data_IF_176017341075
#
_entry.id   IF_176017341075
#
_cell.length_a   1.000
_cell.length_b   1.000
_cell.length_c   1.000
_cell.angle_alpha   90.00
_cell.angle_beta   90.00
_cell.angle_gamma   90.00
#
_symmetry.space_group_name_H-M   'P 1'
#
loop_
_entity.id
_entity.type
_entity.pdbx_description
1 polymer ?
#
# COMPACT_ATOMS: atom_id res chain seq x y z
N UNK A 1 17.85 -13.95 -13.59
CA UNK A 1 17.30 -12.72 -13.39
C UNK A 1 15.29 -12.40 -13.13
N UNK A 2 14.97 -12.64 -11.51
CA UNK A 2 14.33 -12.36 -10.96
C UNK A 2 14.38 -10.81 -9.93
N UNK A 3 13.51 -9.93 -10.58
CA UNK A 3 13.65 -8.96 -9.28
C UNK A 3 12.75 -9.12 -8.73
N UNK A 4 12.89 -9.48 -7.15
CA UNK A 4 12.32 -9.95 -6.20
C UNK A 4 12.19 -7.75 -5.49
N UNK A 5 11.27 -6.95 -5.73
CA UNK A 5 11.34 -6.24 -4.78
C UNK A 5 10.59 -6.16 -3.74
N UNK A 6 12.21 -6.47 -2.51
CA UNK A 6 12.12 -6.65 -1.67
C UNK A 6 11.39 -5.74 -1.24
N UNK A 7 10.57 -5.23 -0.44
CA UNK A 7 10.02 -4.24 0.47
C UNK A 7 10.92 -4.35 1.48
N UNK A 8 11.76 -3.31 1.44
CA UNK A 8 13.32 -3.17 2.76
C UNK A 8 12.49 -2.75 3.48
N UNK A 9 12.15 -3.21 4.52
CA UNK A 9 11.32 -2.46 5.99
C UNK A 9 10.61 -3.23 6.26
N UNK A 10 9.59 -4.59 6.52
CA UNK A 10 9.19 -5.28 6.85
C UNK A 10 9.80 -6.77 7.54
N UNK A 11 9.87 -7.06 8.41
CA UNK A 11 10.67 -8.22 8.71
C UNK A 11 8.97 -9.91 9.00
N UNK A 12 8.20 -9.26 8.30
CA UNK A 12 7.10 -10.05 8.08
C UNK A 12 6.07 -9.05 7.03
N UNK A 13 6.48 -8.79 5.20
CA UNK A 13 5.73 -8.61 4.47
C UNK A 13 4.55 -9.19 4.41
N UNK A 14 4.29 -10.79 4.54
CA UNK A 14 3.70 -11.59 4.43
C UNK A 14 1.76 -10.93 5.55
N UNK A 15 2.53 -10.75 6.96
CA UNK A 15 1.75 -10.34 7.85
C UNK A 15 0.37 -9.58 7.59
N UNK A 16 1.40 -8.11 7.09
CA UNK A 16 0.17 -6.83 6.68
C UNK A 16 -0.11 -7.54 5.36
N UNK A 17 0.20 -8.04 4.65
CA UNK A 17 -0.97 -8.32 3.44
C UNK A 17 -1.89 -9.04 3.55
N UNK A 18 -1.63 -10.52 5.13
CA UNK A 18 -2.83 -10.97 5.32
C UNK A 18 -3.86 -10.16 6.23
N UNK A 19 -3.11 -8.87 6.91
CA UNK A 19 -4.41 -8.26 7.69
C UNK A 19 -5.07 -7.16 6.94
N UNK A 20 -4.08 -6.92 5.55
CA UNK A 20 -5.14 -6.39 4.49
C UNK A 20 -5.91 -6.84 3.73
N UNK A 21 -5.77 -8.00 3.60
CA UNK A 21 -7.07 -8.61 3.04
C UNK A 21 -8.12 -9.73 3.48
N UNK A 22 -7.79 -9.58 5.10
CA UNK A 22 -8.89 -9.54 5.99
C UNK A 22 -9.65 -8.31 6.10
N UNK A 23 -8.95 -7.46 6.15
CA UNK A 23 -10.10 -6.03 6.21
C UNK A 23 -10.77 -5.90 4.95
N UNK A 24 -11.10 -6.83 3.71
CA UNK A 24 -11.38 -6.21 2.54
C UNK A 24 -12.75 -7.15 2.53
N UNK A 25 -12.60 -8.69 3.59
CA UNK A 25 -13.74 -9.20 3.93
C UNK A 25 -15.17 -8.73 3.82
N UNK A 26 -16.04 -9.24 2.90
CA UNK A 26 -17.28 -8.73 3.08
C UNK A 26 -17.29 -7.35 2.67
N UNK A 27 -16.67 -6.87 2.03
CA UNK A 27 -17.04 -5.55 1.41
C UNK A 27 -17.23 -5.77 -0.13
N UNK A 28 -17.96 -4.86 -0.68
CA UNK A 28 -18.27 -4.71 -1.94
C UNK A 28 -17.16 -3.88 -2.59
N UNK A 29 -16.87 -4.19 -3.89
CA UNK A 29 -15.85 -3.19 -4.90
C UNK A 29 -15.63 -1.87 -4.18
N UNK A 30 -16.75 -0.91 -4.22
CA UNK A 30 -16.97 -0.05 -3.39
C UNK A 30 -16.72 0.56 -2.17
N UNK A 31 -16.62 -0.19 -1.56
CA UNK A 31 -16.04 -0.18 -0.16
C UNK A 31 -14.74 -0.36 0.26
N UNK A 32 -14.27 -1.34 -0.32
CA UNK A 32 -12.84 -2.06 -0.91
C UNK A 32 -12.00 -0.91 -1.25
N UNK A 33 -12.38 0.02 -2.40
CA UNK A 33 -12.09 1.13 -2.88
C UNK A 33 -12.00 2.17 -1.81
N UNK A 34 -12.84 2.52 -1.18
CA UNK A 34 -13.16 3.49 -0.25
C UNK A 34 -12.21 3.35 1.09
N UNK A 35 -11.85 2.08 1.14
CA UNK A 35 -11.01 1.93 2.46
C UNK A 35 -9.63 1.82 2.02
N UNK A 36 -8.97 1.40 0.97
CA UNK A 36 -7.76 1.24 0.28
C UNK A 36 -7.48 2.82 0.25
N UNK A 37 -8.31 4.12 -0.57
CA UNK A 37 -8.09 5.51 -0.25
C UNK A 37 -8.04 5.97 1.16
N UNK A 38 -8.72 5.52 2.39
CA UNK A 38 -8.07 6.33 3.46
C UNK A 38 -7.07 5.37 3.84
N UNK A 39 -6.89 4.44 3.59
CA UNK A 39 -5.68 3.61 4.36
C UNK A 39 -4.23 4.48 4.04
N UNK A 40 -4.47 4.89 2.31
CA UNK A 40 -3.46 5.61 1.30
C UNK A 40 -3.24 6.79 2.12
N UNK A 41 -4.00 7.50 2.81
CA UNK A 41 -3.79 8.87 3.51
C UNK A 41 -3.72 8.87 4.61
N UNK A 42 -3.74 7.46 5.72
CA UNK A 42 -2.88 7.61 6.54
C UNK A 42 -1.53 7.32 6.78
N UNK A 43 -1.27 6.01 5.82
CA UNK A 43 0.20 6.36 5.40
C UNK A 43 1.00 7.20 4.94
N UNK A 44 -0.06 8.53 4.08
CA UNK A 44 0.90 9.61 3.76
C UNK A 44 0.87 10.13 4.90
N UNK A 45 -0.10 10.72 6.10
CA UNK A 45 0.47 11.66 7.11
C UNK A 45 1.68 11.21 8.00
N UNK A 46 1.22 9.24 8.35
CA UNK A 46 2.17 8.93 8.96
C UNK A 46 3.69 9.51 7.93
N UNK A 47 3.98 9.48 6.82
CA UNK A 47 5.54 9.90 5.99
C UNK A 47 5.76 10.92 6.30
N UNK A 48 4.67 11.75 6.24
CA UNK A 48 5.03 13.36 6.49
C UNK A 48 5.41 13.93 5.73
N UNK A 49 6.46 13.18 4.17
CA UNK A 49 7.14 13.92 3.12
C UNK A 49 6.64 14.06 1.93
N UNK A 50 6.32 14.86 1.22
CA UNK A 50 5.60 15.43 -0.12
C UNK A 50 6.02 15.16 -1.17
N UNK A 51 7.85 14.92 -0.65
CA UNK A 51 8.82 14.60 -2.33
C UNK A 51 8.96 13.04 -1.98
N UNK A 52 9.07 12.39 -1.08
CA UNK A 52 8.83 10.54 -0.63
C UNK A 52 7.70 10.24 -1.25
N UNK A 53 6.52 10.69 -1.00
CA UNK A 53 5.13 10.69 -1.61
C UNK A 53 4.86 10.48 -3.33
N UNK A 54 5.52 12.15 -3.94
CA UNK A 54 5.36 11.89 -4.98
C UNK A 54 6.50 11.01 -5.39
N UNK A 55 7.35 10.15 -5.13
CA UNK A 55 8.21 9.52 -5.88
C UNK A 55 7.80 8.27 -5.50
N UNK A 56 7.01 7.79 -4.48
CA UNK A 56 6.06 6.20 -4.71
C UNK A 56 4.82 6.50 -5.38
N UNK A 57 4.35 7.90 -5.91
CA UNK A 57 3.45 7.35 -6.90
C UNK A 57 3.85 7.51 -8.21
N UNK A 58 4.74 8.04 -8.61
CA UNK A 58 5.60 7.69 -9.81
C UNK A 58 6.29 6.56 -9.99
N UNK A 59 6.58 5.87 -8.86
CA UNK A 59 6.69 4.42 -8.60
C UNK A 59 5.96 3.18 -9.15
N UNK A 60 5.03 3.54 -8.16
CA UNK A 60 3.22 3.03 -8.58
C UNK A 60 2.82 2.96 -10.07
N UNK A 61 2.95 3.99 -10.60
CA UNK A 61 2.31 4.66 -12.00
C UNK A 61 3.32 3.54 -12.80
N UNK A 62 4.63 3.00 -12.68
CA UNK A 62 5.59 2.42 -13.50
C UNK A 62 5.13 1.00 -13.34
N UNK A 63 4.86 0.75 -12.71
CA UNK A 63 4.58 -0.52 -12.38
C UNK A 63 3.41 -1.26 -12.96
N UNK A 64 2.62 -0.55 -13.55
CA UNK A 64 0.80 -0.98 -14.05
C UNK A 64 1.04 -1.06 -15.57
#
# INVERSE_FOLDING_TARGET
>A
MTTQHQLQGFARPDDFYADLLAAHEGLTKSESDALNARLILLLAAQIGDGEALKDCLKRAKAVG
#
